data_IF_112990901830
#
_entry.id   IF_112990901830
#
_cell.length_a   1.000
_cell.length_b   1.000
_cell.length_c   1.000
_cell.angle_alpha   90.00
_cell.angle_beta   90.00
_cell.angle_gamma   90.00
#
_symmetry.space_group_name_H-M   'P 1'
#
loop_
_entity.id
_entity.type
_entity.pdbx_description
1 polymer ?
#
# COMPACT_ATOMS: atom_id res chain seq x y z
N UNK A 1 -14.08 4.18 -2.15
CA UNK A 1 -13.74 3.28 -3.19
C UNK A 1 -12.50 2.87 -2.42
N UNK A 2 -12.07 1.32 -2.49
CA UNK A 2 -11.20 1.17 -2.32
C UNK A 2 -9.36 1.46 -2.54
N UNK A 3 -8.38 1.47 -2.42
CA UNK A 3 -7.24 1.58 -2.86
C UNK A 3 -7.01 0.48 -4.20
N UNK A 4 -6.80 1.32 -5.53
CA UNK A 4 -6.87 0.64 -7.09
C UNK A 4 -5.09 0.50 -6.75
N UNK A 5 -4.65 -0.05 -7.16
CA UNK A 5 -3.60 -0.58 -7.76
C UNK A 5 -2.93 -1.15 -9.18
N UNK A 6 -2.48 -0.88 -9.90
CA UNK A 6 -1.70 -1.01 -11.27
C UNK A 6 -0.56 -1.57 -11.38
N UNK A 7 -0.19 -2.53 -12.32
CA UNK A 7 1.01 -3.17 -12.47
C UNK A 7 1.63 -2.32 -14.30
N UNK A 8 3.10 -1.91 -14.12
CA UNK A 8 3.17 -1.91 -15.61
C UNK A 8 4.36 -2.35 -15.25
N UNK A 9 4.99 -3.44 -15.72
CA UNK A 9 6.46 -3.98 -15.64
C UNK A 9 6.95 -4.20 -14.25
N UNK A 10 8.19 -3.96 -13.87
CA UNK A 10 8.52 -3.49 -12.58
C UNK A 10 7.28 -2.88 -11.35
N UNK A 11 7.13 -1.46 -11.79
CA UNK A 11 6.42 -0.31 -10.94
C UNK A 11 4.94 -1.01 -10.87
N UNK A 12 4.93 -0.49 -9.74
CA UNK A 12 3.55 -0.45 -9.26
C UNK A 12 3.16 1.38 -8.76
N UNK A 13 1.93 1.59 -8.74
CA UNK A 13 1.04 3.14 -8.92
C UNK A 13 -0.45 2.69 -8.60
N UNK A 14 -0.70 3.69 -8.02
CA UNK A 14 -2.34 4.12 -7.54
C UNK A 14 -3.23 4.95 -6.89
N UNK A 15 -4.12 5.34 -6.52
CA UNK A 15 -4.45 5.98 -6.22
C UNK A 15 -6.30 5.26 -5.07
N UNK A 16 -6.90 5.82 -4.41
CA UNK A 16 -8.13 5.59 -3.89
C UNK A 16 -8.35 5.87 -2.67
N UNK A 17 -8.53 5.05 -1.82
CA UNK A 17 -8.54 5.18 -0.04
C UNK A 17 -8.54 4.34 0.60
N UNK A 18 -7.68 4.86 2.56
CA UNK A 18 -7.90 3.69 2.87
C UNK A 18 -8.64 3.94 4.75
N UNK A 19 -8.73 3.20 5.06
CA UNK A 19 -9.36 3.60 6.64
C UNK A 19 -8.71 3.15 7.48
N UNK A 20 -9.11 4.19 8.56
CA UNK A 20 -7.78 4.87 9.69
C UNK A 20 -8.79 4.59 10.64
N UNK A 21 -9.61 3.84 11.53
CA UNK A 21 -10.79 4.02 12.37
C UNK A 21 -11.85 4.37 11.74
N UNK A 22 -12.33 5.30 12.38
CA UNK A 22 -13.92 6.32 11.94
C UNK A 22 -13.32 6.82 10.50
N UNK A 23 -12.06 7.11 10.60
CA UNK A 23 -11.72 8.01 8.93
C UNK A 23 -11.16 7.29 8.17
N UNK A 24 -12.28 8.13 6.90
CA UNK A 24 -11.44 7.27 5.28
C UNK A 24 -10.50 8.83 4.74
N UNK A 25 -9.27 7.96 4.48
CA UNK A 25 -8.29 8.88 4.05
C UNK A 25 -8.12 9.10 2.70
N UNK A 26 -7.59 9.54 1.64
CA UNK A 26 -7.50 9.38 0.57
C UNK A 26 -5.90 9.21 0.55
N UNK A 27 -5.38 8.26 -0.45
CA UNK A 27 -4.65 7.93 -0.49
C UNK A 27 -3.76 7.67 -2.04
N UNK A 28 -2.50 8.02 -2.12
CA UNK A 28 -1.70 7.92 -3.20
C UNK A 28 -0.85 6.63 -3.34
N UNK A 29 -0.63 5.66 -4.02
CA UNK A 29 0.89 4.90 -3.77
C UNK A 29 1.42 4.67 -4.78
N UNK A 30 2.98 4.03 -4.75
CA UNK A 30 3.85 3.99 -5.56
C UNK A 30 4.59 3.12 -5.42
N UNK A 31 5.34 2.46 -6.21
CA UNK A 31 6.25 1.31 -5.20
C UNK A 31 6.84 0.20 -6.38
N UNK A 32 7.59 -0.84 -6.15
CA UNK A 32 8.25 -1.86 -7.28
C UNK A 32 7.83 -3.51 -6.68
N UNK A 33 7.73 -3.99 -7.50
CA UNK A 33 7.36 -5.71 -7.56
C UNK A 33 9.19 -6.19 -8.19
N UNK A 34 9.70 -7.05 -7.66
CA UNK A 34 10.93 -7.64 -8.07
C UNK A 34 10.65 -9.57 -7.74
N UNK A 35 10.51 -9.87 -8.49
CA UNK A 35 10.40 -11.65 -8.03
C UNK A 35 9.31 -11.93 -7.17
N UNK A 36 9.25 -12.21 -6.01
CA UNK A 36 8.38 -12.73 -5.03
C UNK A 36 8.27 -11.46 -4.23
N UNK A 37 8.86 -10.43 -4.26
CA UNK A 37 8.90 -8.81 -3.37
C UNK A 37 8.39 -7.86 -3.68
N UNK A 38 7.62 -7.23 -2.89
CA UNK A 38 7.03 -5.57 -3.58
C UNK A 38 7.51 -4.73 -2.20
N UNK A 39 7.82 -3.94 -2.49
CA UNK A 39 8.10 -2.39 -1.96
C UNK A 39 6.81 -1.25 -2.49
N UNK A 40 6.14 -0.43 -1.46
CA UNK A 40 5.30 -0.07 -1.78
C UNK A 40 5.23 1.22 -0.93
N UNK A 41 5.08 2.28 -1.26
CA UNK A 41 4.96 3.74 -0.46
C UNK A 41 4.16 3.96 -0.86
N UNK A 42 2.75 4.22 0.03
CA UNK A 42 1.74 5.36 0.30
C UNK A 42 1.70 6.09 1.09
N UNK A 43 0.72 7.36 0.41
CA UNK A 43 0.97 8.88 1.48
C UNK A 43 -0.67 8.66 1.25
N UNK A 44 -1.00 8.94 2.61
CA UNK A 44 -2.31 9.90 3.10
C UNK A 44 -2.34 11.61 2.68
N UNK A 45 -3.59 11.75 1.81
CA UNK A 45 -3.34 13.06 1.28
C UNK A 45 -5.03 13.78 2.57
N UNK A 46 -4.53 14.95 3.23
CA UNK A 46 -4.69 15.11 4.43
C UNK A 46 -4.27 15.44 5.82
N UNK A 47 -4.22 14.64 6.58
CA UNK A 47 -3.49 14.49 7.39
C UNK A 47 -2.02 13.18 6.89
N UNK A 48 -1.17 14.12 6.24
CA UNK A 48 0.05 13.35 5.82
C UNK A 48 0.52 12.78 6.40
N UNK A 49 0.45 11.49 5.94
CA UNK A 49 1.61 10.13 6.82
C UNK A 49 2.31 9.22 5.31
N UNK A 50 3.18 8.68 5.56
CA UNK A 50 4.06 7.93 4.98
C UNK A 50 3.89 6.66 5.64
N UNK A 51 3.63 5.77 4.35
CA UNK A 51 3.25 4.02 5.01
C UNK A 51 4.50 3.69 3.50
N UNK A 52 5.86 2.81 4.62
CA UNK A 52 6.50 1.66 3.47
C UNK A 52 6.11 0.36 4.13
N UNK A 53 5.64 0.12 3.42
CA UNK A 53 5.34 -1.58 3.24
C UNK A 53 5.94 -2.43 2.15
N UNK A 54 6.80 -3.64 3.22
CA UNK A 54 7.59 -4.59 2.20
C UNK A 54 6.08 -5.77 2.25
N UNK A 55 6.16 -5.97 1.47
CA UNK A 55 5.22 -7.60 1.08
C UNK A 55 5.83 -8.74 0.55
N UNK A 56 5.83 -10.11 1.25
CA UNK A 56 6.44 -10.90 0.12
C UNK A 56 5.04 -11.58 -0.15
N UNK A 57 5.42 -12.01 -1.41
CA UNK A 57 3.96 -12.66 -2.54
C UNK A 57 3.99 -13.29 -2.75
N UNK A 58 2.94 -14.62 -2.46
CA UNK A 58 2.35 -15.83 -2.54
C UNK A 58 1.24 -15.89 -3.68
N UNK A 59 1.77 -16.18 -5.13
CA UNK A 59 0.58 -16.42 -6.25
C UNK A 59 -0.29 -14.64 -5.98
N UNK A 60 -1.75 -15.23 -5.46
CA UNK A 60 -2.47 -14.18 -5.68
C UNK A 60 -2.98 -13.30 -4.23
N UNK A 61 -1.82 -13.42 -3.15
CA UNK A 61 -1.80 -13.21 -1.92
C UNK A 61 -0.13 -12.09 -1.84
N UNK A 62 -0.49 -11.36 -1.01
CA UNK A 62 0.68 -10.76 -0.40
C UNK A 62 0.43 -10.33 1.25
N UNK A 63 2.21 -10.77 1.81
CA UNK A 63 1.75 -9.91 2.94
C UNK A 63 2.93 -9.51 3.82
N UNK A 64 3.21 -9.17 4.79
CA UNK A 64 4.31 -8.49 5.29
C UNK A 64 3.94 -7.32 6.52
N UNK A 65 5.28 -6.88 5.88
CA UNK A 65 5.15 -5.45 7.60
C UNK A 65 5.42 -3.75 7.12
N UNK A 66 4.88 -3.19 7.55
CA UNK A 66 4.92 -1.87 7.01
C UNK A 66 5.39 -0.95 8.21
N UNK A 67 6.35 0.26 8.33
CA UNK A 67 6.61 1.18 8.73
C UNK A 67 5.54 2.54 8.36
N UNK A 68 5.35 3.16 9.19
CA UNK A 68 4.51 4.70 9.20
C UNK A 68 5.14 5.60 9.79
N UNK A 69 5.34 7.21 9.33
CA UNK A 69 5.51 8.26 9.26
C UNK A 69 4.79 9.25 9.38
N UNK A 70 3.82 10.36 10.54
CA UNK A 70 3.41 11.35 10.17
C UNK A 70 4.39 12.51 10.05
N UNK A 71 4.27 13.47 9.42
CA UNK A 71 4.40 14.57 9.35
C UNK A 71 4.76 15.34 11.02
N UNK A 72 3.72 14.99 12.20
CA UNK A 72 4.14 15.23 13.63
C UNK A 72 5.49 14.92 13.86
N UNK A 73 6.35 13.76 12.87
CA UNK A 73 6.96 12.75 14.05
C UNK A 73 7.13 11.65 14.82
N UNK A 74 5.74 11.29 14.67
CA UNK A 74 5.06 10.00 15.52
C UNK A 74 5.47 8.71 14.22
N UNK A 75 5.92 7.69 14.85
CA UNK A 75 6.39 6.85 13.99
C UNK A 75 5.62 5.62 14.24
N UNK A 76 4.94 4.48 13.68
CA UNK A 76 4.36 3.06 14.14
C UNK A 76 4.95 2.13 13.17
N UNK A 77 4.19 1.07 13.85
CA UNK A 77 4.49 -0.43 12.69
C UNK A 77 3.23 -1.12 12.66
N UNK A 78 2.67 -2.15 11.95
CA UNK A 78 2.00 -2.91 11.32
C UNK A 78 2.12 -3.80 10.55
N UNK A 79 1.43 -4.89 10.48
CA UNK A 79 1.12 -5.72 9.47
C UNK A 79 0.54 -5.28 8.31
N UNK A 80 0.75 -5.75 6.94
CA UNK A 80 -0.49 -5.58 5.88
C UNK A 80 -0.36 -6.87 5.12
N UNK A 81 -1.83 -6.79 4.77
CA UNK A 81 -2.20 -8.24 3.69
C UNK A 81 -2.75 -7.92 2.48
N UNK A 82 -2.86 -8.10 1.20
CA UNK A 82 -3.64 -7.35 0.28
C UNK A 82 -3.58 -8.95 -0.69
N UNK A 83 -4.77 -9.06 -1.52
CA UNK A 83 -4.89 -9.72 -2.46
C UNK A 83 -5.07 -9.50 -3.86
N UNK A 84 -4.35 -10.14 -4.96
CA UNK A 84 -4.66 -9.90 -6.17
C UNK A 84 -5.89 -10.40 -6.95
N UNK A 85 -6.50 -9.11 -7.30
CA UNK A 85 -8.10 -9.24 -7.81
C UNK A 85 -8.26 -9.26 -9.66
N UNK A 86 -7.25 -10.65 -9.72
CA UNK A 86 -7.20 -10.88 -11.55
C UNK A 86 -8.93 -10.20 -11.88
N UNK A 87 -8.27 -9.04 -13.23
CA UNK A 87 -9.38 -8.67 -13.90
C UNK A 87 -10.47 -9.58 -14.52
N UNK A 88 -11.48 -9.86 -14.17
CA UNK A 88 -12.50 -10.90 -15.15
C UNK A 88 -12.48 -10.09 -16.58
N UNK A 89 -11.88 -11.60 -17.45
CA UNK A 89 -12.33 -11.00 -19.12
C UNK A 89 -13.56 -10.82 -18.72
#
# INVERSE_FOLDING_TARGET
>A
MALALFQSGGYVYGAGNMRKGDTTLQVAASGSVSGNEMDLDIISLGTINLYKLKLELDGDSGSGDYQAFSATGETWRGNAEGLRISAQE
#
